data_IF_283068118168
#
_entry.id   IF_283068118168
#
_cell.length_a   1.000
_cell.length_b   1.000
_cell.length_c   1.000
_cell.angle_alpha   90.00
_cell.angle_beta   90.00
_cell.angle_gamma   90.00
#
_symmetry.space_group_name_H-M   'P 1'
#
loop_
_entity.id
_entity.type
_entity.pdbx_description
1 polymer ?
#
# COMPACT_ATOMS: atom_id res chain seq x y z
N UNK A 1 -2.55 -25.65 27.14
CA UNK A 1 -2.78 -23.55 27.12
C UNK A 1 -1.52 -23.32 26.44
N UNK A 2 -0.10 -23.48 27.40
CA UNK A 2 1.34 -23.25 26.88
C UNK A 2 1.46 -23.44 25.25
N UNK A 3 0.93 -24.90 25.29
CA UNK A 3 1.39 -25.83 23.43
C UNK A 3 0.71 -24.83 22.62
N UNK A 4 -0.75 -24.30 22.90
CA UNK A 4 -1.69 -23.73 21.85
C UNK A 4 -1.05 -22.28 21.68
N UNK A 5 -0.51 -21.41 22.67
CA UNK A 5 -0.08 -20.32 22.97
C UNK A 5 1.02 -19.75 22.01
N UNK A 6 1.87 -21.29 21.99
CA UNK A 6 2.57 -21.30 21.50
C UNK A 6 3.24 -21.65 20.13
N UNK A 7 1.86 -22.12 19.62
CA UNK A 7 1.82 -22.42 18.14
C UNK A 7 0.87 -20.94 18.01
N UNK A 8 0.37 -20.23 18.33
CA UNK A 8 -0.38 -18.84 18.33
C UNK A 8 0.69 -17.88 17.73
N UNK A 9 1.77 -17.76 18.79
CA UNK A 9 2.97 -17.10 18.40
C UNK A 9 3.84 -17.40 17.12
N UNK A 10 3.79 -18.76 16.76
CA UNK A 10 4.65 -18.83 15.88
C UNK A 10 3.87 -18.39 14.73
N UNK A 11 2.06 -18.37 14.44
CA UNK A 11 1.64 -18.28 12.98
C UNK A 11 1.54 -16.57 12.70
N UNK A 12 1.61 -15.98 14.15
CA UNK A 12 1.84 -14.23 14.23
C UNK A 12 3.27 -14.23 13.70
N UNK A 13 4.05 -14.91 14.03
CA UNK A 13 5.78 -14.49 14.14
C UNK A 13 6.18 -15.21 12.17
N UNK A 14 5.14 -15.60 11.69
CA UNK A 14 5.08 -16.40 10.80
C UNK A 14 4.32 -15.37 9.51
N UNK A 15 3.57 -14.91 10.09
CA UNK A 15 2.82 -13.80 9.07
C UNK A 15 3.53 -12.13 9.35
N UNK A 16 4.20 -12.14 10.31
CA UNK A 16 5.23 -10.85 10.89
C UNK A 16 6.39 -10.71 9.39
N UNK A 17 7.16 -12.45 9.59
CA UNK A 17 7.99 -11.91 8.77
C UNK A 17 8.20 -11.72 7.23
N UNK A 18 6.37 -12.77 6.74
CA UNK A 18 6.12 -12.09 5.79
C UNK A 18 5.59 -10.64 5.35
N UNK A 19 5.50 -10.00 6.33
CA UNK A 19 4.96 -8.46 6.15
C UNK A 19 6.38 -8.06 5.89
N UNK A 20 7.47 -8.24 6.48
CA UNK A 20 8.84 -7.82 6.53
C UNK A 20 9.56 -7.91 5.29
N UNK A 21 9.21 -8.26 4.60
CA UNK A 21 9.93 -9.33 3.01
C UNK A 21 8.97 -8.31 2.43
N UNK A 22 7.73 -8.50 2.31
CA UNK A 22 6.33 -7.98 1.15
C UNK A 22 6.15 -6.55 1.45
N UNK A 23 6.30 -6.00 2.33
CA UNK A 23 5.91 -4.57 2.43
C UNK A 23 6.87 -3.29 1.89
N UNK A 24 8.02 -3.73 1.97
CA UNK A 24 9.38 -2.69 1.49
C UNK A 24 9.40 -2.98 -0.35
N UNK A 25 8.67 -4.34 -0.83
CA UNK A 25 9.24 -4.60 -1.90
C UNK A 25 7.65 -3.99 -2.69
N UNK A 26 6.71 -4.10 -2.01
CA UNK A 26 5.50 -3.47 -2.46
C UNK A 26 5.70 -2.10 -2.61
N UNK A 27 6.51 -0.83 -1.58
CA UNK A 27 6.30 0.25 -1.82
C UNK A 27 7.64 0.66 -2.76
N UNK A 28 8.41 -0.87 -3.27
CA UNK A 28 9.52 -0.24 -4.29
C UNK A 28 9.02 -0.38 -5.40
N UNK A 29 8.22 -1.64 -5.52
CA UNK A 29 7.67 -1.45 -6.81
C UNK A 29 6.69 -0.68 -7.42
N UNK A 30 5.83 0.03 -6.29
CA UNK A 30 5.08 1.02 -6.71
C UNK A 30 5.03 2.40 -6.74
N UNK A 31 6.07 2.95 -6.16
CA UNK A 31 7.08 4.09 -6.43
C UNK A 31 7.84 3.99 -7.09
N UNK A 32 8.39 2.99 -8.04
CA UNK A 32 9.13 2.56 -9.04
C UNK A 32 7.81 2.90 -10.66
N UNK A 33 6.74 1.82 -10.36
CA UNK A 33 5.60 2.52 -11.56
C UNK A 33 4.83 3.65 -11.53
N UNK A 34 5.13 4.42 -10.06
CA UNK A 34 4.46 5.70 -10.28
C UNK A 34 5.45 6.58 -10.90
N UNK A 35 6.73 6.84 -10.56
CA UNK A 35 7.61 7.34 -11.35
C UNK A 35 7.97 7.14 -12.97
N UNK A 36 7.48 5.56 -13.45
CA UNK A 36 7.70 5.43 -14.44
C UNK A 36 6.49 6.32 -15.10
N UNK A 37 5.56 6.05 -14.73
CA UNK A 37 3.95 6.94 -15.27
C UNK A 37 4.49 8.45 -15.45
N UNK A 38 4.66 9.00 -14.33
CA UNK A 38 5.11 10.33 -14.25
C UNK A 38 6.03 10.99 -15.45
N UNK A 39 7.03 10.16 -15.74
CA UNK A 39 8.25 10.50 -16.89
C UNK A 39 7.42 10.31 -17.89
N UNK A 40 6.99 9.22 -18.10
CA UNK A 40 5.82 8.86 -19.47
C UNK A 40 4.57 10.06 -19.80
N UNK A 41 3.72 10.96 -18.20
CA UNK A 41 3.44 11.99 -18.93
C UNK A 41 4.17 13.39 -19.27
N UNK A 42 5.00 13.24 -18.31
CA UNK A 42 5.55 14.15 -18.60
C UNK A 42 6.76 14.69 -19.87
N UNK A 43 6.86 13.24 -20.49
CA UNK A 43 7.54 13.30 -21.99
C UNK A 43 5.62 13.64 -23.21
N UNK A 44 4.68 14.10 -22.66
CA UNK A 44 3.30 14.08 -23.45
C UNK A 44 3.73 15.89 -23.83
N UNK A 45 3.75 16.08 -24.78
CA UNK A 45 3.42 17.49 -25.72
C UNK A 45 2.52 18.17 -25.67
N UNK A 46 2.15 19.42 -26.61
CA UNK A 46 1.36 19.71 -27.37
C UNK A 46 1.46 18.73 -29.45
N UNK A 47 2.29 18.39 -29.04
CA UNK A 47 3.19 17.92 -30.68
C UNK A 47 2.70 16.60 -30.78
N UNK A 48 2.28 15.66 -29.32
CA UNK A 48 1.55 14.38 -29.49
C UNK A 48 1.09 13.93 -28.49
N UNK A 49 -0.07 14.71 -28.12
CA UNK A 49 -0.56 14.48 -26.82
C UNK A 49 -1.84 13.94 -28.09
N UNK A 50 -2.10 14.18 -28.80
CA UNK A 50 -3.60 13.33 -29.57
C UNK A 50 -3.43 12.00 -29.76
N UNK A 51 -2.37 11.77 -29.70
CA UNK A 51 -1.45 10.15 -30.24
C UNK A 51 -1.76 9.42 -28.75
N UNK A 52 -1.71 10.44 -27.75
CA UNK A 52 -1.39 9.92 -26.18
C UNK A 52 -2.31 9.81 -25.78
N UNK A 53 -3.79 10.31 -26.08
CA UNK A 53 -4.79 10.42 -25.78
C UNK A 53 -5.71 9.27 -24.63
N UNK A 54 -5.80 8.00 -25.58
CA UNK A 54 -6.32 6.59 -24.93
C UNK A 54 -5.47 6.37 -24.13
N UNK A 55 -4.40 6.22 -23.84
CA UNK A 55 -3.39 5.65 -22.88
C UNK A 55 -3.69 6.72 -21.85
N UNK A 56 -3.64 7.90 -21.63
CA UNK A 56 -3.51 9.34 -20.77
C UNK A 56 -5.17 8.61 -19.61
N UNK A 57 -6.20 8.31 -20.53
CA UNK A 57 -7.18 8.06 -20.34
C UNK A 57 -7.42 6.69 -19.67
N UNK A 58 -6.84 5.83 -20.37
CA UNK A 58 -6.80 4.51 -19.93
C UNK A 58 -5.68 4.56 -18.35
N UNK A 59 -4.95 4.95 -18.30
CA UNK A 59 -4.02 5.57 -17.17
C UNK A 59 -4.96 6.13 -16.22
N UNK A 60 -5.32 7.53 -16.35
CA UNK A 60 -6.44 7.93 -15.02
C UNK A 60 -6.90 7.05 -14.45
N UNK A 61 -7.85 6.34 -15.55
CA UNK A 61 -8.87 5.11 -15.11
C UNK A 61 -7.91 3.97 -14.18
N UNK A 62 -7.05 3.70 -14.46
CA UNK A 62 -6.30 2.60 -13.41
C UNK A 62 -6.06 3.38 -12.37
N UNK A 63 -5.42 4.79 -12.20
CA UNK A 63 -4.90 4.84 -11.10
C UNK A 63 -5.71 5.66 -10.04
N UNK A 64 -7.05 5.84 -11.03
CA UNK A 64 -8.49 6.15 -9.88
C UNK A 64 -8.85 4.71 -9.36
N UNK A 65 -8.94 3.36 -10.04
CA UNK A 65 -9.34 1.97 -9.56
C UNK A 65 -8.52 1.98 -7.73
N UNK A 66 -7.11 2.20 -8.77
CA UNK A 66 -6.14 1.82 -7.37
C UNK A 66 -6.05 2.89 -6.17
N UNK A 67 -6.61 4.28 -6.32
CA UNK A 67 -6.68 5.23 -5.26
C UNK A 67 -7.95 4.80 -4.11
N UNK A 68 -9.26 4.32 -5.43
CA UNK A 68 -10.37 3.81 -4.54
C UNK A 68 -10.29 2.38 -4.00
N UNK A 69 -9.26 1.15 -4.05
CA UNK A 69 -8.81 0.25 -3.63
C UNK A 69 -7.97 0.97 -2.54
N UNK A 70 -7.07 1.14 -2.38
CA UNK A 70 -5.97 1.57 -1.41
C UNK A 70 -7.08 1.58 0.20
N UNK A 71 -7.99 2.93 0.01
CA UNK A 71 -8.36 2.96 1.65
C UNK A 71 -9.20 1.71 2.15
N UNK A 72 -9.38 0.81 1.28
CA UNK A 72 -10.34 -0.57 1.86
C UNK A 72 -9.04 -1.36 2.47
N UNK A 73 -7.61 -1.59 1.81
CA UNK A 73 -6.69 -1.76 2.23
C UNK A 73 -6.42 -1.98 3.51
N UNK A 74 -6.35 -0.78 3.70
CA UNK A 74 -6.05 0.37 5.34
C UNK A 74 -7.22 0.23 5.75
N UNK A 75 -8.16 0.00 5.65
CA UNK A 75 -9.18 -0.16 6.81
C UNK A 75 -9.07 -1.28 7.18
N UNK A 76 -8.88 -2.51 6.46
CA UNK A 76 -8.78 -3.96 6.75
C UNK A 76 -7.72 -3.85 7.59
N UNK A 77 -6.15 -3.51 7.85
CA UNK A 77 -5.35 -3.30 8.17
C UNK A 77 -5.59 -2.88 9.18
N UNK A 78 -6.18 -1.61 9.59
CA UNK A 78 -6.34 -0.69 10.87
C UNK A 78 -7.69 -2.01 12.00
N UNK A 79 -8.22 -2.62 11.15
CA UNK A 79 -9.29 -3.59 11.81
C UNK A 79 -8.85 -4.29 12.20
N UNK A 80 -7.62 -5.04 11.49
CA UNK A 80 -6.91 -6.32 12.36
C UNK A 80 -5.72 -5.61 13.41
N UNK A 81 -5.37 -4.91 13.23
CA UNK A 81 -4.28 -3.86 13.98
C UNK A 81 -5.39 -4.04 15.47
N UNK A 82 -6.57 -3.45 15.76
CA UNK A 82 -7.70 -3.24 16.73
C UNK A 82 -7.62 -4.38 17.49
N UNK A 83 -7.82 -5.27 16.18
CA UNK A 83 -8.15 -7.12 17.33
C UNK A 83 -7.07 -7.46 17.69
N UNK A 84 -5.96 -7.39 17.53
CA UNK A 84 -4.76 -7.84 18.07
C UNK A 84 -3.85 -7.26 19.10
N UNK A 85 -4.04 -5.89 19.05
CA UNK A 85 -3.68 -4.88 20.09
C UNK A 85 -4.34 -5.23 21.08
N UNK A 86 -5.57 -5.68 21.14
CA UNK A 86 -6.84 -5.82 22.60
C UNK A 86 -6.69 -7.40 23.00
N UNK A 87 -5.52 -8.28 22.06
CA UNK A 87 -5.31 -9.20 23.21
C UNK A 87 -4.76 -9.53 24.38
N UNK A 88 -5.21 -10.17 25.43
CA UNK A 88 -4.82 -9.82 26.63
C UNK A 88 -3.41 -10.31 26.59
N UNK A 89 -2.51 -9.86 28.07
CA UNK A 89 -0.83 -9.88 27.86
C UNK A 89 -0.95 -11.26 28.90
N UNK A 90 -1.00 -12.74 28.42
CA UNK A 90 -1.10 -13.58 29.01
C UNK A 90 0.00 -14.83 29.29
N UNK A 91 1.10 -14.50 28.12
CA UNK A 91 2.15 -15.38 27.88
C UNK A 91 3.29 -14.40 27.06
N UNK A 92 4.45 -14.41 27.58
CA UNK A 92 5.57 -13.35 26.96
C UNK A 92 6.04 -13.51 26.15
N UNK A 93 6.04 -14.91 25.20
CA UNK A 93 6.50 -15.27 23.94
C UNK A 93 5.12 -14.78 23.11
N UNK A 94 4.07 -14.96 22.94
CA UNK A 94 2.65 -14.61 22.81
C UNK A 94 3.00 -12.62 22.50
N UNK A 95 3.13 -12.51 23.59
CA UNK A 95 3.06 -11.05 23.70
C UNK A 95 4.46 -10.30 22.66
N UNK A 96 5.50 -10.84 23.34
CA UNK A 96 6.23 -10.77 22.03
C UNK A 96 6.09 -10.69 20.70
N UNK A 97 5.41 -11.58 19.78
CA UNK A 97 5.36 -12.12 18.81
C UNK A 97 4.38 -10.44 18.41
N UNK A 98 3.16 -10.69 18.92
CA UNK A 98 2.06 -9.92 19.24
C UNK A 98 2.32 -8.08 18.46
N UNK A 99 3.46 -7.78 19.62
CA UNK A 99 4.24 -6.30 19.73
C UNK A 99 4.71 -6.21 18.40
N UNK A 100 5.45 -7.40 17.95
CA UNK A 100 5.95 -7.41 16.42
C UNK A 100 5.09 -7.01 15.46
N UNK A 101 4.22 -7.53 15.42
CA UNK A 101 3.04 -7.65 14.72
C UNK A 101 2.63 -6.35 14.42
N UNK A 102 2.13 -5.63 15.31
CA UNK A 102 1.61 -4.38 15.88
C UNK A 102 2.33 -3.39 15.30
N UNK A 103 4.01 -3.22 15.10
CA UNK A 103 4.76 -2.47 14.54
C UNK A 103 5.15 -2.99 13.19
N UNK A 104 4.68 -3.94 12.91
CA UNK A 104 4.73 -4.13 11.20
C UNK A 104 3.63 -3.49 10.59
N UNK A 105 2.63 -3.66 11.16
CA UNK A 105 1.29 -3.24 10.12
C UNK A 105 0.95 -2.28 10.69
N UNK A 106 1.73 -0.95 11.42
CA UNK A 106 1.45 0.41 11.57
C UNK A 106 2.45 0.76 10.48
N UNK A 107 3.91 0.04 10.00
CA UNK A 107 4.75 0.27 8.88
C UNK A 107 4.12 0.03 7.66
N UNK A 108 3.35 -0.96 7.58
CA UNK A 108 2.28 -1.49 6.30
C UNK A 108 1.18 -0.15 6.37
N UNK A 109 0.49 0.06 7.07
CA UNK A 109 -0.37 1.43 7.21
C UNK A 109 0.59 2.56 6.38
N UNK A 110 1.64 3.33 7.03
CA UNK A 110 2.73 4.02 6.76
C UNK A 110 2.70 3.51 5.06
N UNK A 111 3.00 2.62 4.44
CA UNK A 111 3.56 2.77 3.19
C UNK A 111 2.01 2.77 2.23
N UNK A 112 1.05 1.95 2.60
CA UNK A 112 -0.16 2.36 1.80
C UNK A 112 -0.72 3.39 2.15
N UNK A 113 -0.30 4.82 2.58
CA UNK A 113 -0.86 5.93 3.22
C UNK A 113 -0.08 6.55 1.67
N UNK A 114 1.49 6.29 2.02
CA UNK A 114 2.45 6.77 0.81
C UNK A 114 2.02 6.08 -0.54
N UNK A 115 1.58 5.63 -0.81
CA UNK A 115 0.87 4.70 -2.07
C UNK A 115 0.04 5.65 -2.32
N UNK A 116 -1.16 5.48 -1.48
CA UNK A 116 -2.43 6.33 -1.87
C UNK A 116 -1.87 8.18 -2.05
N UNK A 117 -1.31 8.71 -1.58
CA UNK A 117 -0.91 9.85 -1.33
C UNK A 117 0.08 10.29 -2.79
N UNK A 118 0.54 9.67 -3.54
CA UNK A 118 1.40 9.03 -4.89
C UNK A 118 0.39 8.41 -6.06
N UNK A 119 -0.24 7.71 -5.60
CA UNK A 119 -1.24 7.81 -6.90
C UNK A 119 -2.76 9.20 -7.30
N UNK A 120 -2.70 10.06 -5.78
CA UNK A 120 -3.85 11.13 -5.66
C UNK A 120 -2.86 12.37 -6.90
N UNK A 121 -1.63 12.29 -6.16
CA UNK A 121 -0.29 13.37 -7.17
C UNK A 121 -0.68 12.91 -8.96
N UNK A 122 -0.23 12.03 -9.03
CA UNK A 122 -0.45 11.15 -10.53
C UNK A 122 -1.45 11.23 -11.08
N UNK A 123 -2.96 11.32 -10.55
CA UNK A 123 -4.39 11.26 -11.24
C UNK A 123 -4.29 13.24 -11.33
N UNK A 124 -3.58 13.66 -10.46
CA UNK A 124 -3.56 15.35 -11.01
C UNK A 124 -2.86 15.32 -11.78
N UNK A 125 -1.78 14.91 -12.06
CA UNK A 125 -1.10 15.27 -13.27
C UNK A 125 -1.16 14.80 -15.05
N UNK A 126 -2.35 13.32 -14.33
CA UNK A 126 -3.08 12.97 -15.43
C UNK A 126 -4.85 13.86 -15.54
N UNK A 127 -4.82 14.46 -14.82
CA UNK A 127 -5.92 15.18 -15.25
C UNK A 127 -5.24 16.73 -15.82
N UNK A 128 -4.42 17.46 -15.31
CA UNK A 128 -4.03 18.16 -15.80
C UNK A 128 -3.24 18.27 -17.46
N UNK A 129 -2.49 16.99 -17.33
CA UNK A 129 -2.59 17.03 -18.75
C UNK A 129 -3.53 16.95 -20.12
N UNK A 130 -4.30 16.08 -19.62
CA UNK A 130 -5.83 15.75 -20.17
C UNK A 130 -6.45 17.15 -20.71
N UNK A 131 -6.33 18.13 -19.46
CA UNK A 131 -6.98 19.52 -19.75
C UNK A 131 -5.67 20.44 -20.72
N UNK A 132 -5.03 20.67 -21.06
CA UNK A 132 -3.85 20.77 -21.97
C UNK A 132 -4.49 20.70 -23.55
N UNK A 133 -5.37 19.73 -23.81
CA UNK A 133 -6.35 19.54 -24.98
C UNK A 133 -7.29 20.73 -24.79
#
# INVERSE_FOLDING_TARGET
>A
MASSLGRTAKIIDNYTNRLLLESPLYEENFEAAIKVCSIYINNINKDNIEDNIDTLKSLLKEIKNLKDNIPNAINGMMGFYDVIQNWPNVYSVLTKSRNKLLSQLDSLNSTLKTSYNLANELEGELEYKLRLL
#
